data_IF_087867613363
#
_entry.id   IF_087867613363
#
_cell.length_a   1.000
_cell.length_b   1.000
_cell.length_c   1.000
_cell.angle_alpha   90.00
_cell.angle_beta   90.00
_cell.angle_gamma   90.00
#
_symmetry.space_group_name_H-M   'P 1'
#
loop_
_entity.id
_entity.type
_entity.pdbx_description
1 polymer ?
#
# COMPACT_ATOMS: atom_id res chain seq x y z
N UNK A 1 -1.31 -15.41 -15.91
CA UNK A 1 -0.48 -14.35 -15.17
C UNK A 1 0.04 -13.55 -15.93
N UNK A 2 -0.21 -12.14 -15.50
CA UNK A 2 0.20 -10.91 -16.35
C UNK A 2 1.57 -11.13 -16.10
N UNK A 3 3.04 -11.14 -16.47
CA UNK A 3 4.34 -10.92 -16.25
C UNK A 3 4.79 -9.60 -17.02
N UNK A 4 5.41 -8.12 -15.96
CA UNK A 4 5.70 -7.24 -16.86
C UNK A 4 6.25 -7.46 -17.81
N UNK A 5 7.43 -7.86 -17.64
CA UNK A 5 8.74 -8.52 -19.23
C UNK A 5 7.74 -8.75 -20.40
N UNK A 6 6.98 -9.82 -19.94
CA UNK A 6 5.84 -10.39 -21.00
C UNK A 6 5.28 -9.49 -21.87
N UNK A 7 4.33 -8.44 -20.73
CA UNK A 7 3.63 -7.52 -21.61
C UNK A 7 4.33 -6.39 -22.02
N UNK A 8 5.19 -5.88 -21.72
CA UNK A 8 6.58 -4.90 -22.31
C UNK A 8 6.44 -5.06 -23.39
N UNK A 9 7.08 -6.75 -23.49
CA UNK A 9 7.53 -7.31 -24.99
C UNK A 9 6.55 -7.34 -25.90
N UNK A 10 4.84 -7.36 -25.90
CA UNK A 10 4.31 -7.76 -26.52
C UNK A 10 3.93 -6.67 -26.91
N UNK A 11 4.29 -5.12 -27.01
CA UNK A 11 4.11 -4.02 -27.67
C UNK A 11 3.77 -3.13 -26.51
N UNK A 12 3.41 -3.28 -25.69
CA UNK A 12 2.38 -2.37 -24.93
C UNK A 12 3.57 -1.21 -24.25
N UNK A 13 3.33 -0.15 -24.26
CA UNK A 13 4.30 1.16 -23.17
C UNK A 13 4.43 0.68 -21.75
N UNK A 14 5.48 1.23 -21.30
CA UNK A 14 5.41 1.19 -19.91
C UNK A 14 4.49 1.44 -18.91
N UNK A 15 4.01 2.25 -19.35
CA UNK A 15 2.80 2.82 -18.78
C UNK A 15 2.01 1.97 -18.99
N UNK A 16 1.43 1.28 -19.75
CA UNK A 16 0.57 0.58 -20.07
C UNK A 16 0.52 -0.92 -19.14
N UNK A 17 1.89 -1.34 -19.16
CA UNK A 17 2.41 -2.16 -18.66
C UNK A 17 2.48 -2.01 -17.10
N UNK A 18 2.27 -1.41 -16.60
CA UNK A 18 2.37 -0.50 -14.79
C UNK A 18 0.44 -0.65 -14.83
N UNK A 19 0.35 -0.85 -15.30
CA UNK A 19 -1.44 -0.07 -15.55
C UNK A 19 -2.29 -1.66 -15.38
N UNK A 20 -1.54 -2.65 -16.28
CA UNK A 20 -1.87 -4.13 -16.34
C UNK A 20 -1.45 -4.92 -15.04
N UNK A 21 0.07 -4.51 -14.82
CA UNK A 21 0.42 -5.77 -13.80
C UNK A 21 0.63 -5.17 -12.39
N UNK A 22 0.61 -3.45 -12.42
CA UNK A 22 1.05 -2.74 -10.98
C UNK A 22 2.84 -2.54 -11.09
N UNK A 23 2.47 -1.85 -10.06
CA UNK A 23 4.32 -1.53 -10.40
C UNK A 23 4.72 -1.82 -8.97
N UNK A 24 6.12 -1.73 -8.87
CA UNK A 24 6.47 -1.71 -6.87
C UNK A 24 7.62 -0.96 -6.37
N UNK A 25 7.50 -0.80 -5.43
CA UNK A 25 8.18 0.25 -5.03
C UNK A 25 9.43 -0.79 -3.64
N UNK A 26 10.40 -0.52 -3.36
CA UNK A 26 11.03 -1.34 -2.47
C UNK A 26 12.02 -0.54 -1.63
N UNK A 27 12.42 -1.14 -0.82
CA UNK A 27 13.60 -0.04 0.44
C UNK A 27 12.80 1.58 0.43
N UNK A 28 11.31 1.37 1.08
CA UNK A 28 10.62 2.22 1.53
C UNK A 28 10.80 2.44 3.26
N UNK A 29 10.96 3.75 3.69
CA UNK A 29 10.81 4.12 4.53
C UNK A 29 10.32 4.42 5.67
N UNK A 30 9.23 4.23 6.53
CA UNK A 30 7.87 4.66 7.14
C UNK A 30 8.37 6.18 8.04
N UNK A 31 7.58 6.78 7.67
CA UNK A 31 8.19 8.37 8.30
C UNK A 31 6.74 8.40 8.86
N UNK A 32 7.31 9.51 9.80
CA UNK A 32 5.69 10.43 10.47
C UNK A 32 4.83 9.42 10.98
N UNK A 33 4.06 10.15 12.27
CA UNK A 33 3.38 9.98 13.25
C UNK A 33 1.86 9.75 13.46
N UNK A 34 1.71 10.64 11.91
CA UNK A 34 -0.31 11.94 11.72
C UNK A 34 -0.09 11.21 10.65
N UNK A 35 -1.14 11.40 10.43
CA UNK A 35 -2.22 11.68 8.81
C UNK A 35 -0.97 12.71 7.46
N UNK A 36 -1.11 13.88 8.54
CA UNK A 36 -0.18 14.74 7.44
C UNK A 36 1.60 14.30 7.03
N UNK A 37 2.11 13.48 8.20
CA UNK A 37 3.79 13.95 8.00
C UNK A 37 4.19 12.22 7.66
N UNK A 38 3.06 10.71 7.38
CA UNK A 38 3.39 9.89 6.88
C UNK A 38 4.00 9.50 5.41
N UNK A 39 4.58 8.41 5.26
CA UNK A 39 4.77 8.34 3.77
C UNK A 39 3.98 7.92 2.81
N UNK A 40 4.15 8.91 1.36
CA UNK A 40 2.95 8.62 1.32
C UNK A 40 3.28 7.28 -0.21
N UNK A 41 2.62 6.47 -0.14
CA UNK A 41 2.56 5.42 -0.86
C UNK A 41 2.16 5.61 -2.76
N UNK A 42 2.65 5.35 -3.45
CA UNK A 42 2.59 5.85 -4.84
C UNK A 42 2.68 4.20 -6.00
N UNK A 43 2.91 3.39 -5.23
CA UNK A 43 2.96 1.98 -5.75
C UNK A 43 1.98 1.18 -5.45
N UNK A 44 1.33 0.56 -6.64
CA UNK A 44 0.96 -0.80 -6.12
C UNK A 44 1.63 -1.89 -4.62
N UNK A 45 2.55 -2.42 -5.14
CA UNK A 45 2.93 -2.82 -4.56
C UNK A 45 4.32 -2.32 -3.58
N UNK A 46 4.06 -2.29 -2.20
CA UNK A 46 4.86 -1.49 -1.41
C UNK A 46 5.94 -2.45 -0.25
N UNK A 47 7.29 -2.44 -0.20
CA UNK A 47 7.84 -2.97 0.79
C UNK A 47 8.87 -2.23 1.43
N UNK A 48 8.41 -2.33 2.55
CA UNK A 48 8.45 -1.37 4.03
C UNK A 48 10.10 -1.75 4.67
N UNK A 49 11.33 -1.44 4.47
CA UNK A 49 12.69 -2.09 5.33
C UNK A 49 13.30 -1.35 6.32
N UNK A 50 12.34 0.24 6.40
CA UNK A 50 12.77 1.01 7.70
C UNK A 50 11.95 1.90 8.02
N UNK A 51 11.64 1.65 9.31
CA UNK A 51 10.77 2.50 10.17
C UNK A 51 11.58 2.57 11.47
N UNK A 52 11.03 3.57 12.18
CA UNK A 52 11.15 3.66 13.87
C UNK A 52 9.66 3.30 14.17
N UNK A 53 10.03 3.51 15.58
CA UNK A 53 8.69 2.99 16.72
C UNK A 53 8.24 4.46 16.42
N UNK A 54 6.46 3.91 15.78
CA UNK A 54 5.67 4.84 16.16
C UNK A 54 5.26 5.30 14.37
N UNK A 55 6.27 4.96 13.37
CA UNK A 55 6.40 5.95 12.57
C UNK A 55 5.07 4.68 10.87
N UNK A 56 4.32 5.97 10.15
CA UNK A 56 3.42 5.14 9.26
C UNK A 56 3.68 5.32 7.86
N UNK A 57 2.25 5.17 7.12
CA UNK A 57 2.21 5.32 5.64
C UNK A 57 0.99 5.67 5.59
N UNK A 58 0.66 6.35 4.54
CA UNK A 58 -0.32 7.19 4.14
C UNK A 58 -1.05 6.19 2.89
N UNK A 59 -2.29 5.76 2.57
CA UNK A 59 -2.73 5.42 1.22
C UNK A 59 -2.73 6.19 0.21
N UNK A 60 -3.00 6.02 -1.01
CA UNK A 60 -3.33 6.80 -1.73
C UNK A 60 -4.87 7.08 -2.29
N UNK A 61 -5.70 8.03 -2.84
CA UNK A 61 -6.96 8.15 -2.55
C UNK A 61 -7.37 6.85 -2.79
N UNK A 62 -8.92 7.19 -1.98
CA UNK A 62 -9.75 5.64 -2.16
C UNK A 62 -10.46 5.63 -3.67
N UNK A 63 -10.58 4.98 -4.59
CA UNK A 63 -11.30 4.84 -5.23
C UNK A 63 -11.70 3.16 -5.55
N UNK A 64 -12.79 2.80 -5.96
CA UNK A 64 -13.45 1.50 -6.22
C UNK A 64 -13.03 0.69 -7.54
N UNK A 65 -11.86 -0.41 -6.36
CA UNK A 65 -11.55 -1.68 -7.49
C UNK A 65 -10.10 -1.08 -7.53
N UNK A 66 -9.61 -0.08 -6.65
CA UNK A 66 -7.99 0.08 -6.22
C UNK A 66 -7.35 -0.74 -5.25
N UNK A 67 -6.22 -1.30 -5.85
CA UNK A 67 -5.65 -2.57 -4.91
C UNK A 67 -4.48 -1.76 -4.69
N UNK A 68 -3.87 -2.47 -2.97
CA UNK A 68 -2.50 -1.47 -2.72
C UNK A 68 -1.99 -3.38 -1.50
N UNK A 69 -0.85 -3.56 -1.87
CA UNK A 69 -0.04 -4.12 -0.91
C UNK A 69 0.90 -3.34 -0.46
N UNK A 70 0.74 -4.33 1.07
CA UNK A 70 2.02 -3.30 1.54
C UNK A 70 3.22 -5.06 2.42
N UNK A 71 3.97 -4.91 2.58
CA UNK A 71 5.13 -5.80 3.04
C UNK A 71 5.67 -4.57 4.22
N UNK A 72 5.84 -5.19 5.34
CA UNK A 72 6.49 -4.62 6.13
C UNK A 72 7.99 -6.00 6.75
N UNK A 73 8.89 -5.34 6.25
CA UNK A 73 10.23 -5.76 6.96
C UNK A 73 11.31 -4.84 7.68
N UNK A 74 10.29 -3.73 8.03
CA UNK A 74 11.09 -3.13 8.73
C UNK A 74 11.51 -3.27 10.41
N UNK A 75 10.98 -3.85 10.60
CA UNK A 75 11.66 -4.85 12.29
C UNK A 75 10.84 -4.22 13.14
N UNK A 76 9.50 -3.17 12.71
CA UNK A 76 9.06 -2.24 13.91
C UNK A 76 7.72 -1.81 13.33
N UNK A 77 6.69 -2.44 13.58
CA UNK A 77 5.13 -2.10 13.35
C UNK A 77 4.57 -0.90 12.93
N UNK A 78 4.30 -0.79 11.45
CA UNK A 78 3.88 0.04 10.43
C UNK A 78 2.50 0.66 10.86
N UNK A 79 1.97 1.78 11.33
CA UNK A 79 0.88 2.45 11.04
C UNK A 79 0.24 2.59 9.48
N UNK A 80 -0.59 2.34 9.27
CA UNK A 80 -1.26 1.99 7.70
C UNK A 80 -2.87 3.23 7.84
N UNK A 81 -2.10 4.97 7.24
CA UNK A 81 -3.13 5.63 7.42
C UNK A 81 -4.62 5.79 6.11
N UNK A 82 -5.22 6.05 6.16
CA UNK A 82 -6.69 6.00 4.85
C UNK A 82 -5.99 7.46 4.81
N UNK A 83 -6.58 8.05 3.64
CA UNK A 83 -6.44 9.45 3.56
C UNK A 83 -8.02 10.11 4.19
N UNK A 84 -7.61 11.64 4.35
CA UNK A 84 -8.86 12.05 5.62
C UNK A 84 -10.69 11.69 4.81
N UNK A 85 -11.31 11.30 5.23
CA UNK A 85 -12.48 11.32 5.20
C UNK A 85 -12.68 9.89 4.30
N UNK A 86 -11.41 8.99 4.48
CA UNK A 86 -11.86 7.34 4.28
C UNK A 86 -11.44 6.28 5.71
N UNK A 87 -11.83 5.69 5.99
CA UNK A 87 -11.58 4.62 6.30
C UNK A 87 -11.51 3.02 6.47
N UNK A 88 -10.97 1.97 7.03
CA UNK A 88 -10.11 0.61 6.78
C UNK A 88 -10.55 -0.42 7.42
N UNK A 89 -11.65 -1.03 6.62
CA UNK A 89 -12.75 -2.38 7.36
C UNK A 89 -13.63 -1.65 8.04
N UNK A 90 -14.15 -0.53 7.57
CA UNK A 90 -15.51 0.16 7.62
C UNK A 90 -15.39 1.63 8.82
N UNK A 91 -14.64 1.00 10.29
CA UNK A 91 -14.75 1.85 10.68
C UNK A 91 -13.60 2.31 11.74
N UNK A 92 -12.28 1.73 11.31
CA UNK A 92 -10.87 1.49 11.76
C UNK A 92 -10.13 3.09 11.10
N UNK A 93 -9.69 4.27 12.00
CA UNK A 93 -9.17 5.27 10.85
C UNK A 93 -7.46 4.73 10.92
N UNK A 94 -6.96 3.14 11.19
CA UNK A 94 -5.63 3.23 11.04
C UNK A 94 -5.77 1.83 11.15
N UNK A 95 -5.20 1.33 10.16
CA UNK A 95 -4.08 -0.38 10.66
C UNK A 95 -2.85 -0.44 10.71
N UNK A 96 -2.37 -1.55 11.84
CA UNK A 96 -1.07 -1.70 11.94
C UNK A 96 -0.43 -3.12 11.59
N UNK A 97 0.22 -2.60 10.72
CA UNK A 97 1.05 -4.14 9.82
C UNK A 97 2.38 -4.54 11.13
N UNK A 98 2.35 -5.11 11.82
CA UNK A 98 3.80 -6.02 12.38
C UNK A 98 4.40 -6.00 11.58
N UNK A 99 5.99 -6.74 12.03
CA UNK A 99 7.31 -6.86 11.08
C UNK A 99 6.53 -8.21 10.60
N UNK A 100 7.34 -8.51 9.33
CA UNK A 100 7.16 -9.66 8.67
C UNK A 100 5.56 -10.10 7.86
N UNK A 101 4.93 -9.24 8.45
CA UNK A 101 3.32 -9.07 7.88
C UNK A 101 3.32 -8.77 6.75
N UNK A 102 2.51 -8.96 5.66
CA UNK A 102 2.07 -8.30 4.33
C UNK A 102 0.40 -7.99 4.57
N UNK A 103 -0.27 -6.91 4.28
CA UNK A 103 -0.81 -6.47 4.20
C UNK A 103 -1.69 -6.34 2.34
N UNK A 104 -2.80 -6.84 2.37
CA UNK A 104 -3.73 -6.48 1.12
C UNK A 104 -4.54 -6.06 1.28
N UNK A 105 -5.03 -4.56 0.64
CA UNK A 105 -5.80 -4.05 0.72
C UNK A 105 -6.80 -3.14 -0.70
N UNK A 106 -7.88 -3.37 -1.01
CA UNK A 106 -8.78 -2.98 -1.92
C UNK A 106 -9.86 -2.30 -1.17
N UNK A 107 -9.95 -1.25 -2.18
CA UNK A 107 -11.02 -0.32 -1.70
C UNK A 107 -12.86 -0.81 -2.14
N UNK A 108 -13.45 -0.85 -1.45
CA UNK A 108 -15.08 -1.16 -1.65
C UNK A 108 -16.08 -0.85 -1.86
N UNK A 109 -15.67 0.95 -1.54
CA UNK A 109 -16.20 2.03 -1.55
C UNK A 109 -15.63 3.57 -1.85
N UNK A 110 -15.83 4.42 -2.46
CA UNK A 110 -15.23 5.27 -2.55
C UNK A 110 -14.91 6.16 -1.29
N UNK A 111 -15.02 5.54 -0.36
CA UNK A 111 -14.32 6.05 1.43
C UNK A 111 -13.95 5.04 1.95
N UNK A 112 -14.14 3.87 1.57
CA UNK A 112 -13.56 2.21 2.33
C UNK A 112 -12.60 1.74 2.15
N UNK A 113 -11.91 0.87 2.44
CA UNK A 113 -10.85 -0.05 2.59
C UNK A 113 -11.35 -1.60 2.77
N UNK A 114 -10.84 -2.47 2.52
CA UNK A 114 -11.13 -3.80 3.47
C UNK A 114 -9.50 -4.33 3.37
N UNK A 115 -9.11 -4.82 4.09
CA UNK A 115 -8.00 -5.48 4.51
C UNK A 115 -7.50 -7.13 4.81
N UNK A 116 -6.61 -7.42 4.03
CA UNK A 116 -6.30 -9.25 3.91
C UNK A 116 -5.17 -9.11 4.97
N UNK A 117 -4.77 -9.02 5.77
CA UNK A 117 -3.92 -9.44 6.60
C UNK A 117 -2.67 -10.82 7.06
N UNK A 118 -2.02 -11.06 6.51
CA UNK A 118 -1.37 -12.26 7.07
C UNK A 118 -1.05 -12.69 8.17
N UNK A 119 -1.49 -14.15 8.75
CA UNK A 119 -1.06 -14.79 9.88
C UNK A 119 0.12 -14.29 10.25
#
# INVERSE_FOLDING_TARGET
MAIPSRVLASGNSPLSTISICGDGATALVAVGSTIADALQLSAVWNTITTSSSGTGVILPPTEVGAMIGIRNDSGQTVTVYPKSGSTINAAASTLAVATAKTVILFATSATTWASVLTA
#
